data_IF_070062428698
#
_entry.id   IF_070062428698
#
_cell.length_a   1.000
_cell.length_b   1.000
_cell.length_c   1.000
_cell.angle_alpha   90.00
_cell.angle_beta   90.00
_cell.angle_gamma   90.00
#
_symmetry.space_group_name_H-M   'P 1'
#
loop_
_entity.id
_entity.type
_entity.pdbx_description
1 polymer ?
#
# COMPACT_ATOMS: atom_id res chain seq x y z
N UNK A 1 4.20 -7.00 15.85
CA UNK A 1 5.01 -7.74 16.46
C UNK A 1 3.71 -7.38 17.70
N UNK A 2 3.31 -8.38 18.43
CA UNK A 2 2.46 -8.27 19.79
C UNK A 2 2.97 -7.72 20.98
N UNK A 3 2.26 -6.88 21.09
CA UNK A 3 2.63 -5.73 22.53
C UNK A 3 3.35 -6.80 23.53
N UNK A 4 2.76 -7.54 23.87
CA UNK A 4 3.65 -8.46 25.35
C UNK A 4 5.47 -9.19 24.60
N UNK A 5 5.73 -9.11 23.53
CA UNK A 5 6.87 -9.26 22.88
C UNK A 5 7.71 -7.99 23.02
N UNK A 6 7.14 -6.83 22.86
CA UNK A 6 7.88 -5.50 23.37
C UNK A 6 8.17 -5.76 24.59
N UNK A 7 7.20 -5.67 25.99
CA UNK A 7 7.20 -5.86 27.23
C UNK A 7 8.18 -6.68 27.61
N UNK A 8 8.15 -7.95 26.95
CA UNK A 8 9.12 -9.17 27.17
C UNK A 8 10.72 -8.78 27.18
N UNK A 9 10.81 -7.96 26.08
CA UNK A 9 12.33 -7.13 25.21
C UNK A 9 12.88 -6.53 26.51
N UNK A 10 12.03 -5.38 26.70
CA UNK A 10 12.15 -4.48 27.67
C UNK A 10 12.59 -5.05 29.02
N UNK A 11 11.39 -5.80 29.67
CA UNK A 11 12.13 -6.70 30.93
C UNK A 11 13.48 -7.26 31.02
N UNK A 12 13.61 -7.89 29.99
CA UNK A 12 15.04 -8.40 29.50
C UNK A 12 16.36 -7.93 29.52
N UNK A 13 16.03 -6.58 29.05
CA UNK A 13 17.42 -4.91 29.04
C UNK A 13 16.98 -4.94 30.34
N UNK A 14 16.03 -4.81 30.82
CA UNK A 14 16.53 -4.22 32.50
C UNK A 14 17.09 -4.57 33.32
N UNK A 15 16.57 -6.29 33.58
CA UNK A 15 17.12 -7.40 33.99
C UNK A 15 18.99 -7.60 34.28
N UNK A 16 18.87 -7.37 32.72
CA UNK A 16 20.44 -7.52 31.99
C UNK A 16 21.65 -5.91 32.60
N UNK A 17 20.47 -5.28 32.65
CA UNK A 17 21.57 -3.73 32.81
C UNK A 17 21.32 -3.92 34.70
N UNK A 18 20.70 -4.16 35.40
CA UNK A 18 20.24 -4.92 36.80
C UNK A 18 21.83 -5.29 37.21
N UNK A 19 22.08 -6.66 36.54
CA UNK A 19 23.17 -7.42 36.90
C UNK A 19 24.46 -7.06 36.39
N UNK A 20 24.38 -6.26 35.35
CA UNK A 20 25.50 -5.71 34.91
C UNK A 20 25.87 -4.15 36.09
N UNK A 21 25.04 -3.46 36.36
CA UNK A 21 24.78 -2.67 37.26
C UNK A 21 25.72 -3.14 38.89
N UNK A 22 24.87 -3.97 39.32
CA UNK A 22 25.54 -4.90 40.40
C UNK A 22 26.94 -5.44 40.19
N UNK A 23 27.18 -6.25 39.35
CA UNK A 23 28.90 -6.47 38.94
C UNK A 23 29.56 -5.48 39.41
N UNK A 24 29.54 -4.14 38.66
CA UNK A 24 29.97 -2.98 38.83
C UNK A 24 30.06 -2.55 39.69
N UNK A 25 29.59 -2.24 40.67
CA UNK A 25 29.43 -2.73 42.13
C UNK A 25 30.17 -3.48 42.85
N UNK A 26 30.31 -4.55 42.91
CA UNK A 26 31.50 -5.35 42.88
C UNK A 26 32.79 -5.69 42.84
N UNK A 27 32.85 -5.23 41.73
CA UNK A 27 34.13 -4.92 41.42
C UNK A 27 35.05 -3.89 42.19
N UNK A 28 34.30 -2.63 41.89
CA UNK A 28 34.88 -1.30 42.57
C UNK A 28 34.72 -1.19 43.96
N UNK A 29 34.11 -1.87 44.70
CA UNK A 29 33.88 -2.48 46.02
C UNK A 29 35.32 -3.15 46.50
N UNK A 30 35.80 -3.59 45.49
CA UNK A 30 37.26 -4.51 45.72
C UNK A 30 37.88 -4.23 45.56
N UNK A 31 38.36 -2.75 44.90
CA UNK A 31 39.64 -2.10 44.71
C UNK A 31 39.76 -1.10 46.06
N UNK A 32 38.65 -1.06 46.43
CA UNK A 32 38.84 0.01 47.93
C UNK A 32 39.11 -1.00 49.04
N UNK A 33 39.26 -1.97 49.27
CA UNK A 33 39.71 -2.83 50.33
C UNK A 33 41.09 -3.29 50.25
N UNK A 34 41.60 -3.57 48.75
CA UNK A 34 42.69 -3.53 48.52
C UNK A 34 43.93 -3.50 49.11
N UNK A 35 43.82 -1.80 49.42
CA UNK A 35 44.80 -1.04 49.70
C UNK A 35 44.84 -0.71 51.27
N UNK A 36 44.04 -1.40 51.53
CA UNK A 36 44.14 -1.28 53.01
C UNK A 36 44.87 -2.49 54.26
N UNK A 37 45.57 -3.65 53.26
CA UNK A 37 45.65 -4.30 54.55
C UNK A 37 47.05 -5.21 53.57
N UNK A 38 48.52 -4.14 53.86
CA UNK A 38 49.80 -4.59 53.62
C UNK A 38 50.34 -5.04 54.94
N UNK A 39 49.50 -5.31 55.77
CA UNK A 39 50.59 -5.90 57.25
C UNK A 39 50.03 -6.98 57.92
N UNK A 40 50.40 -7.99 57.77
CA UNK A 40 50.20 -9.12 58.73
C UNK A 40 50.06 -10.61 58.12
N UNK A 41 50.59 -11.47 58.28
CA UNK A 41 50.83 -12.55 57.63
C UNK A 41 50.04 -13.47 57.69
N UNK A 42 50.23 -14.40 57.24
CA UNK A 42 50.29 -16.02 57.13
C UNK A 42 49.22 -17.17 56.65
N UNK A 43 48.18 -16.65 57.10
CA UNK A 43 46.72 -17.63 57.52
C UNK A 43 45.53 -17.65 56.04
N UNK A 44 45.82 -16.33 55.64
CA UNK A 44 44.89 -15.53 54.57
C UNK A 44 44.69 -16.52 53.14
N UNK A 45 45.58 -17.23 53.06
CA UNK A 45 45.42 -17.54 51.77
C UNK A 45 45.13 -19.54 51.27
N UNK A 46 44.35 -20.00 52.43
CA UNK A 46 43.71 -21.24 52.06
C UNK A 46 42.14 -20.75 51.77
N UNK A 47 41.62 -19.57 53.19
CA UNK A 47 40.34 -19.04 52.65
C UNK A 47 40.02 -18.78 51.56
N UNK A 48 41.09 -17.52 51.24
CA UNK A 48 41.07 -16.75 49.97
C UNK A 48 40.75 -17.88 48.34
N UNK A 49 41.48 -19.02 48.51
CA UNK A 49 40.95 -20.42 47.10
C UNK A 49 39.83 -20.71 47.42
N UNK A 50 39.33 -21.18 48.89
CA UNK A 50 37.65 -21.70 48.43
C UNK A 50 36.77 -20.41 48.88
N UNK A 51 36.93 -19.38 48.79
CA UNK A 51 36.23 -18.33 47.85
C UNK A 51 36.13 -17.78 46.42
N UNK A 52 37.26 -17.75 45.73
CA UNK A 52 37.31 -18.06 44.48
C UNK A 52 36.32 -18.93 43.97
N UNK A 53 36.74 -20.21 44.36
CA UNK A 53 35.94 -21.11 43.73
C UNK A 53 34.23 -21.05 44.09
N UNK A 54 33.82 -20.66 44.69
CA UNK A 54 32.38 -21.02 44.89
C UNK A 54 31.77 -19.61 44.10
N UNK A 55 32.81 -18.56 44.10
CA UNK A 55 32.58 -17.26 43.42
C UNK A 55 32.58 -17.87 41.86
N UNK A 56 33.61 -18.47 41.11
CA UNK A 56 33.62 -18.87 39.48
C UNK A 56 32.16 -20.00 39.36
N UNK A 57 32.04 -20.83 40.79
CA UNK A 57 30.86 -21.59 40.15
C UNK A 57 29.37 -20.90 40.39
N UNK A 58 28.89 -19.69 41.10
CA UNK A 58 27.99 -19.06 40.68
C UNK A 58 28.04 -18.64 39.80
N UNK A 59 28.91 -17.67 39.27
CA UNK A 59 28.77 -17.14 37.62
C UNK A 59 28.65 -17.95 36.84
N UNK A 60 29.07 -19.32 36.68
CA UNK A 60 28.68 -19.65 35.53
C UNK A 60 27.64 -20.66 35.60
N UNK A 61 27.12 -20.70 36.84
CA UNK A 61 25.51 -21.30 36.93
C UNK A 61 24.62 -20.03 36.55
N UNK A 62 24.72 -19.00 36.90
CA UNK A 62 24.25 -17.57 36.07
C UNK A 62 23.77 -17.34 35.18
N UNK A 63 25.16 -17.67 34.29
CA UNK A 63 25.72 -17.78 33.22
C UNK A 63 24.61 -18.65 32.53
N UNK A 64 24.46 -19.98 32.77
CA UNK A 64 23.81 -21.05 31.97
C UNK A 64 22.69 -20.98 32.49
N UNK A 65 22.00 -20.20 33.55
CA UNK A 65 20.49 -19.86 33.57
C UNK A 65 20.24 -19.08 32.73
N UNK A 66 20.97 -17.81 32.55
CA UNK A 66 20.50 -16.56 31.55
C UNK A 66 20.68 -17.57 29.95
N UNK A 67 21.40 -18.31 29.62
CA UNK A 67 21.44 -18.92 28.17
C UNK A 67 19.83 -20.60 27.99
N UNK A 68 19.79 -20.84 29.10
CA UNK A 68 18.81 -21.67 29.20
C UNK A 68 17.23 -20.75 29.15
N UNK A 69 17.20 -19.96 29.96
CA UNK A 69 15.90 -19.02 29.65
C UNK A 69 15.81 -18.35 28.15
N UNK A 70 16.90 -17.79 27.63
CA UNK A 70 17.42 -17.31 26.86
C UNK A 70 16.64 -18.35 25.35
N UNK A 71 17.55 -19.76 25.15
CA UNK A 71 16.78 -20.59 24.57
C UNK A 71 15.47 -21.16 24.21
N UNK A 72 15.08 -21.44 25.75
CA UNK A 72 13.77 -21.79 26.56
C UNK A 72 12.28 -20.92 26.02
N UNK A 73 12.98 -19.81 25.55
CA UNK A 73 12.31 -18.39 24.98
C UNK A 73 11.96 -18.08 23.40
N UNK A 74 13.38 -18.40 22.98
CA UNK A 74 13.65 -18.31 21.72
C UNK A 74 13.02 -19.46 20.54
N UNK A 75 12.95 -20.49 21.08
CA UNK A 75 12.75 -21.85 20.40
C UNK A 75 10.89 -22.15 20.52
N UNK A 76 10.42 -21.28 21.31
CA UNK A 76 9.06 -21.26 21.01
C UNK A 76 8.35 -19.81 20.44
N UNK A 77 9.11 -19.20 20.23
CA UNK A 77 9.24 -18.07 19.10
C UNK A 77 9.11 -18.51 18.24
N UNK A 78 10.76 -18.88 17.69
CA UNK A 78 11.08 -18.97 16.28
C UNK A 78 9.85 -20.45 16.00
N UNK A 79 9.61 -21.26 16.52
CA UNK A 79 8.48 -22.26 16.16
C UNK A 79 7.22 -21.60 15.58
N UNK A 80 6.59 -20.28 16.13
CA UNK A 80 5.44 -19.74 16.40
C UNK A 80 6.08 -18.28 15.08
N UNK A 81 7.01 -18.38 14.94
CA UNK A 81 7.10 -17.21 14.07
C UNK A 81 7.82 -18.19 12.54
N UNK A 82 7.70 -19.43 12.49
CA UNK A 82 8.12 -20.01 11.42
C UNK A 82 7.34 -21.24 11.27
N UNK A 83 6.48 -21.70 11.78
CA UNK A 83 4.88 -22.10 11.46
C UNK A 83 4.00 -21.08 10.47
N UNK A 84 4.14 -19.80 10.51
CA UNK A 84 3.30 -19.26 9.57
C UNK A 84 3.89 -18.78 8.41
N UNK A 85 4.45 -19.99 8.18
CA UNK A 85 5.37 -19.98 6.54
C UNK A 85 5.46 -19.24 5.55
N UNK A 86 4.43 -17.55 5.40
CA UNK A 86 4.43 -16.62 4.78
C UNK A 86 5.03 -15.40 5.33
N UNK A 87 6.26 -15.25 4.42
CA UNK A 87 7.43 -14.61 4.66
C UNK A 87 6.79 -13.10 4.08
N UNK A 88 6.18 -12.08 5.23
CA UNK A 88 5.99 -11.18 4.68
C UNK A 88 7.06 -10.50 4.04
N UNK A 89 6.97 -9.84 3.02
CA UNK A 89 7.29 -8.94 1.96
C UNK A 89 6.90 -7.67 1.76
N UNK A 90 7.93 -6.93 2.39
CA UNK A 90 7.07 -5.56 2.59
C UNK A 90 6.52 -4.39 1.60
N UNK A 91 7.67 -5.09 0.35
CA UNK A 91 6.63 -4.83 -0.79
C UNK A 91 5.41 -5.10 -1.36
N UNK A 92 4.50 -5.89 -0.68
CA UNK A 92 3.57 -6.67 -0.76
C UNK A 92 2.06 -5.93 0.33
N UNK A 93 2.99 -5.32 0.73
CA UNK A 93 1.66 -4.21 2.11
C UNK A 93 1.76 -2.57 1.67
N UNK A 94 2.19 -2.58 0.34
CA UNK A 94 2.82 -1.39 -0.15
C UNK A 94 2.23 -0.87 -1.50
N UNK A 95 0.96 -1.07 -2.16
CA UNK A 95 0.71 -0.96 -3.19
C UNK A 95 2.08 -0.13 -4.04
N UNK A 96 2.19 -0.42 -5.45
CA UNK A 96 3.14 0.62 -5.90
C UNK A 96 2.30 1.69 -6.47
N UNK A 97 2.76 2.67 -6.26
CA UNK A 97 1.87 3.92 -7.33
C UNK A 97 1.68 3.76 -8.34
N UNK A 98 0.45 3.83 -9.22
CA UNK A 98 0.10 3.05 -10.76
C UNK A 98 0.78 3.67 -11.55
N UNK A 99 1.82 3.08 -12.21
CA UNK A 99 2.20 3.93 -13.34
C UNK A 99 1.53 3.55 -14.59
N UNK A 100 0.74 4.45 -14.70
CA UNK A 100 -0.04 4.79 -15.93
C UNK A 100 0.58 5.00 -17.53
N UNK A 101 1.76 5.16 -17.39
CA UNK A 101 2.71 5.08 -18.87
C UNK A 101 3.21 3.58 -19.08
N UNK A 102 2.94 3.03 -18.05
CA UNK A 102 3.53 1.29 -18.11
C UNK A 102 2.43 0.59 -19.40
N UNK A 103 1.17 1.44 -19.40
CA UNK A 103 -0.16 0.88 -20.58
C UNK A 103 0.25 1.73 -22.00
N UNK A 104 -0.22 1.09 -22.76
CA UNK A 104 -0.19 1.69 -23.85
C UNK A 104 -1.55 2.71 -24.14
N UNK A 105 -0.87 3.61 -24.68
CA UNK A 105 -2.17 4.90 -25.24
C UNK A 105 -3.40 4.22 -26.03
N UNK A 106 -4.52 4.75 -25.31
CA UNK A 106 -5.84 3.97 -25.91
C UNK A 106 -5.59 4.62 -27.40
N UNK A 107 -4.99 5.45 -27.73
CA UNK A 107 -5.11 5.93 -29.24
C UNK A 107 -4.09 4.86 -30.21
N UNK A 108 -3.29 4.35 -29.77
CA UNK A 108 -2.45 3.34 -30.60
C UNK A 108 -3.55 2.44 -30.76
N UNK A 109 -4.33 2.15 -29.86
CA UNK A 109 -5.08 0.50 -30.32
C UNK A 109 -6.50 1.31 -31.18
N UNK A 110 -7.33 2.34 -31.33
CA UNK A 110 -7.86 2.46 -31.93
C UNK A 110 -7.88 2.32 -33.47
N UNK A 111 -6.74 2.04 -34.10
CA UNK A 111 -6.93 1.65 -35.61
C UNK A 111 -7.06 -0.02 -35.07
N UNK A 112 -6.94 -0.98 -34.23
CA UNK A 112 -7.02 -2.10 -34.49
C UNK A 112 -9.03 -2.26 -34.39
N UNK A 113 -9.38 -1.37 -33.37
CA UNK A 113 -10.65 -0.99 -32.90
C UNK A 113 -11.18 -1.35 -34.63
N UNK A 114 -10.74 -0.44 -35.12
CA UNK A 114 -11.51 0.31 -36.81
C UNK A 114 -11.34 -0.45 -37.50
N UNK A 115 -10.49 -1.13 -37.67
CA UNK A 115 -9.91 -2.08 -39.12
C UNK A 115 -10.25 -3.68 -38.41
N UNK A 116 -9.22 -4.26 -37.51
CA UNK A 116 -9.19 -5.33 -37.20
C UNK A 116 -10.36 -6.05 -36.58
N UNK A 117 -10.99 -5.62 -35.60
CA UNK A 117 -12.25 -5.53 -35.22
C UNK A 117 -13.56 -4.99 -35.10
N UNK A 118 -13.38 -4.30 -36.67
CA UNK A 118 -14.63 -3.55 -36.83
C UNK A 118 -16.00 -4.61 -36.83
N UNK A 119 -15.88 -5.60 -36.98
CA UNK A 119 -17.44 -6.93 -37.21
C UNK A 119 -17.56 -7.30 -35.95
N UNK A 120 -16.48 -7.14 -34.81
CA UNK A 120 -16.61 -7.61 -33.79
C UNK A 120 -17.60 -6.55 -32.67
N UNK A 121 -17.79 -6.92 -31.75
CA UNK A 121 -18.76 -6.29 -30.26
C UNK A 121 -18.23 -6.20 -29.34
N UNK A 122 -17.06 -5.30 -28.87
CA UNK A 122 -16.44 -5.11 -28.21
C UNK A 122 -17.11 -4.71 -26.71
N UNK A 123 -18.60 -4.10 -26.84
CA UNK A 123 -19.06 -3.31 -25.71
C UNK A 123 -20.28 -3.19 -25.90
N UNK A 124 -21.12 -3.73 -25.00
CA UNK A 124 -22.49 -4.04 -25.00
C UNK A 124 -23.13 -3.06 -23.49
N UNK A 125 -23.87 -1.86 -24.17
CA UNK A 125 -24.81 -1.25 -22.89
C UNK A 125 -26.05 -1.61 -22.81
N UNK A 126 -26.57 -1.87 -21.44
CA UNK A 126 -28.01 -1.97 -21.59
C UNK A 126 -28.64 -0.18 -20.66
N UNK A 127 -29.58 0.13 -21.08
CA UNK A 127 -30.43 1.21 -20.33
C UNK A 127 -29.62 2.37 -20.90
N UNK A 128 -28.71 2.90 -21.51
CA UNK A 128 -28.10 3.81 -21.86
C UNK A 128 -29.43 5.06 -22.57
N UNK A 129 -29.58 5.89 -21.96
CA UNK A 129 -30.31 6.58 -22.71
C UNK A 129 -30.03 7.14 -24.05
N UNK A 130 -30.89 7.52 -25.06
CA UNK A 130 -30.26 8.32 -26.32
C UNK A 130 -29.53 9.68 -26.56
N UNK A 131 -28.63 9.31 -27.27
CA UNK A 131 -27.60 10.28 -27.55
C UNK A 131 -26.58 10.38 -26.56
N UNK A 132 -26.59 8.83 -25.73
CA UNK A 132 -25.29 9.03 -24.98
C UNK A 132 -23.90 8.79 -25.77
N UNK A 133 -22.68 9.03 -24.99
CA UNK A 133 -21.64 8.68 -25.75
C UNK A 133 -21.26 7.77 -23.94
N UNK A 134 -20.36 6.48 -24.71
CA UNK A 134 -19.41 5.86 -24.00
C UNK A 134 -18.22 6.73 -24.09
N UNK A 135 -17.20 6.74 -22.84
CA UNK A 135 -16.00 6.85 -23.14
C UNK A 135 -15.13 6.05 -22.33
N UNK A 136 -14.41 5.41 -23.16
CA UNK A 136 -12.99 4.38 -23.15
C UNK A 136 -12.08 5.31 -22.41
N UNK A 137 -11.56 6.33 -22.08
CA UNK A 137 -10.47 6.73 -22.45
C UNK A 137 -10.15 8.13 -22.12
N UNK A 138 -9.73 8.75 -21.48
CA UNK A 138 -9.76 10.48 -21.31
C UNK A 138 -7.79 10.59 -21.75
N UNK A 139 -7.14 11.38 -22.43
CA UNK A 139 -5.94 11.96 -22.42
C UNK A 139 -5.91 13.47 -22.84
N UNK A 140 -5.24 14.13 -20.99
CA UNK A 140 -4.98 15.14 -20.83
C UNK A 140 -4.10 16.37 -21.22
N UNK A 141 -2.84 15.00 -21.43
CA UNK A 141 -0.86 15.37 -21.93
C UNK A 141 -0.82 15.44 -23.38
N UNK A 142 -0.36 16.31 -23.65
CA UNK A 142 0.32 16.57 -25.34
C UNK A 142 1.81 16.71 -25.02
N UNK A 143 2.43 15.53 -25.30
CA UNK A 143 3.88 15.79 -25.54
C UNK A 143 4.24 16.53 -26.69
N UNK A 144 3.89 16.97 -27.96
CA UNK A 144 4.38 17.23 -28.59
C UNK A 144 4.01 16.84 -30.04
N UNK A 145 4.06 15.27 -29.48
CA UNK A 145 3.62 14.32 -30.99
C UNK A 145 2.47 13.49 -30.79
N UNK A 146 2.44 12.59 -28.88
CA UNK A 146 1.61 11.91 -29.13
C UNK A 146 0.55 12.79 -27.81
N UNK A 147 -0.78 12.25 -28.13
CA UNK A 147 -1.95 12.57 -26.76
C UNK A 147 -1.59 11.08 -25.74
N UNK A 148 -0.98 11.66 -24.48
CA UNK A 148 -1.05 10.73 -23.25
C UNK A 148 -2.01 10.81 -21.98
N UNK A 149 -1.70 10.53 -20.88
CA UNK A 149 -2.54 10.44 -19.80
C UNK A 149 -1.46 11.12 -18.85
N UNK A 150 -1.70 12.31 -17.83
CA UNK A 150 -0.92 12.64 -16.96
C UNK A 150 -1.50 11.82 -15.84
N UNK A 151 0.05 11.36 -15.08
CA UNK A 151 0.44 11.16 -13.67
C UNK A 151 0.05 12.37 -12.67
N UNK A 152 0.27 13.35 -12.97
CA UNK A 152 -0.04 14.44 -12.19
C UNK A 152 -0.24 15.25 -12.74
N UNK A 153 -1.16 16.63 -12.48
CA UNK A 153 -1.38 17.55 -13.07
C UNK A 153 -1.02 18.70 -12.52
N UNK A 154 -0.38 19.82 -12.89
CA UNK A 154 0.42 21.31 -12.75
C UNK A 154 -1.02 22.15 -11.62
N UNK A 155 -1.64 21.50 -11.74
CA UNK A 155 -3.14 22.26 -10.59
C UNK A 155 -2.99 21.29 -9.16
N UNK A 156 -2.41 20.63 -8.87
CA UNK A 156 -2.32 19.54 -7.53
C UNK A 156 -2.97 18.44 -7.90
N UNK A 157 -3.88 18.43 -8.94
CA UNK A 157 -4.63 17.26 -8.55
C UNK A 157 -3.82 16.19 -9.14
N UNK A 158 -4.39 15.17 -8.25
CA UNK A 158 -3.68 13.82 -8.04
C UNK A 158 -4.50 13.06 -9.94
N UNK A 159 -3.81 12.19 -10.90
CA UNK A 159 -4.49 11.75 -11.24
C UNK A 159 -5.50 11.12 -11.33
N UNK A 160 -4.96 9.44 -11.77
CA UNK A 160 -5.82 7.96 -10.99
C UNK A 160 -5.84 7.99 -9.69
N UNK A 161 -6.38 7.89 -8.81
CA UNK A 161 -6.65 7.41 -7.53
C UNK A 161 -7.52 6.22 -7.68
N UNK A 162 -6.69 5.19 -6.20
CA UNK A 162 -7.83 4.01 -6.36
C UNK A 162 -9.13 4.28 -5.75
N UNK A 163 -9.80 3.59 -6.20
CA UNK A 163 -11.37 3.47 -5.39
C UNK A 163 -11.83 2.25 -5.18
N UNK A 164 -12.66 1.90 -4.28
CA UNK A 164 -13.27 0.39 -4.57
C UNK A 164 -14.66 0.14 -5.27
N UNK A 165 -15.43 1.72 -5.19
CA UNK A 165 -17.18 1.38 -6.22
C UNK A 165 -16.99 2.85 -6.24
N UNK A 166 -17.34 3.51 -5.15
CA UNK A 166 -17.97 4.62 -5.26
C UNK A 166 -17.33 6.01 -5.33
N UNK A 167 -17.28 6.84 -6.70
CA UNK A 167 -16.14 7.75 -7.26
C UNK A 167 -16.04 8.85 -6.18
N UNK A 168 -14.83 9.42 -5.17
CA UNK A 168 -15.01 10.51 -4.39
C UNK A 168 -15.69 12.31 -5.16
N UNK A 169 -16.40 12.93 -4.05
CA UNK A 169 -16.73 14.27 -4.54
C UNK A 169 -17.30 13.67 -5.95
N UNK A 170 -18.20 12.91 -5.74
CA UNK A 170 -19.37 12.83 -7.39
C UNK A 170 -20.58 12.77 -6.59
N UNK A 171 -21.58 13.78 -6.68
CA UNK A 171 -23.00 13.65 -6.11
C UNK A 171 -23.63 12.09 -7.08
N UNK A 172 -24.57 11.71 -6.50
CA UNK A 172 -24.94 10.26 -6.93
C UNK A 172 -25.64 10.42 -7.69
N UNK A 173 -25.58 9.75 -8.93
CA UNK A 173 -26.31 9.36 -10.09
C UNK A 173 -27.74 8.79 -10.38
N UNK A 174 -28.51 9.39 -10.91
CA UNK A 174 -29.69 9.17 -11.09
C UNK A 174 -29.93 7.71 -12.20
N UNK A 175 -29.19 7.52 -12.87
CA UNK A 175 -29.10 6.26 -13.94
C UNK A 175 -28.07 5.10 -13.34
N UNK A 176 -28.78 4.08 -13.39
CA UNK A 176 -28.13 3.04 -13.24
C UNK A 176 -27.80 1.91 -14.88
N UNK A 177 -26.32 2.47 -15.72
CA UNK A 177 -26.21 1.42 -16.82
C UNK A 177 -25.53 0.42 -16.44
N UNK A 178 -25.86 -1.10 -17.15
CA UNK A 178 -24.76 -1.95 -17.04
C UNK A 178 -24.08 -2.20 -18.57
N UNK A 179 -23.01 -2.22 -18.43
CA UNK A 179 -21.51 -1.88 -19.29
C UNK A 179 -21.02 -3.56 -19.45
N UNK A 180 -20.99 -4.32 -20.22
CA UNK A 180 -20.58 -5.45 -20.79
C UNK A 180 -19.39 -5.28 -22.07
N UNK A 181 -18.10 -5.69 -21.69
CA UNK A 181 -16.76 -5.64 -22.25
C UNK A 181 -16.42 -6.95 -23.08
N UNK A 182 -16.24 -7.08 -24.27
CA UNK A 182 -15.86 -8.41 -24.98
C UNK A 182 -14.70 -8.38 -25.60
N UNK A 183 -12.91 -8.58 -25.17
CA UNK A 183 -12.10 -8.20 -25.68
C UNK A 183 -11.87 -6.72 -26.36
N UNK A 184 -12.05 -5.90 -25.45
CA UNK A 184 -11.53 -4.50 -25.14
C UNK A 184 -9.94 -4.49 -24.63
N UNK A 185 -9.28 -4.23 -25.54
CA UNK A 185 -7.12 -4.33 -25.27
C UNK A 185 -7.32 -3.16 -24.13
N UNK A 186 -6.50 -3.67 -23.21
CA UNK A 186 -5.81 -2.47 -22.16
C UNK A 186 -6.53 -2.72 -20.70
N UNK A 187 -6.22 -1.79 -19.54
CA UNK A 187 -7.37 -1.53 -18.68
C UNK A 187 -8.44 -0.82 -18.77
N UNK A 188 -8.79 -0.09 -19.73
CA UNK A 188 -9.34 0.94 -19.31
C UNK A 188 -10.80 -0.04 -19.34
N UNK A 189 -11.62 0.58 -18.30
CA UNK A 189 -12.50 1.12 -18.07
C UNK A 189 -13.94 1.83 -18.70
N UNK A 190 -14.92 1.74 -19.36
CA UNK A 190 -15.67 2.22 -20.09
C UNK A 190 -16.68 2.92 -19.06
N UNK A 191 -16.49 4.19 -19.26
CA UNK A 191 -17.54 5.68 -18.20
C UNK A 191 -18.65 6.13 -18.54
N UNK A 192 -19.58 6.66 -18.53
CA UNK A 192 -20.68 6.93 -18.85
C UNK A 192 -20.96 8.22 -18.14
N UNK A 193 -21.66 9.27 -18.60
CA UNK A 193 -22.10 10.55 -18.35
C UNK A 193 -21.15 10.97 -16.77
N UNK A 194 -21.78 11.29 -16.37
CA UNK A 194 -20.41 11.76 -14.57
C UNK A 194 -21.14 10.99 -13.45
N UNK A 195 -20.27 9.00 -14.00
CA UNK A 195 -19.87 8.31 -13.36
C UNK A 195 -19.86 8.92 -11.66
N UNK A 196 -20.72 8.37 -11.11
CA UNK A 196 -20.62 7.90 -9.44
C UNK A 196 -20.25 7.42 -8.61
N UNK A 197 -20.90 6.02 -9.33
CA UNK A 197 -20.42 4.42 -8.36
C UNK A 197 -20.01 3.70 -9.98
N UNK A 198 -18.97 2.94 -9.54
CA UNK A 198 -18.91 1.85 -10.54
C UNK A 198 -18.67 0.54 -10.38
N UNK A 199 -19.62 -0.41 -9.89
CA UNK A 199 -19.76 -1.98 -9.09
C UNK A 199 -19.18 -3.15 -10.38
N UNK A 200 -18.20 -3.87 -10.00
CA UNK A 200 -17.78 -5.07 -11.13
C UNK A 200 -18.98 -5.90 -10.34
N UNK A 201 -19.39 -6.99 -11.53
CA UNK A 201 -20.46 -8.45 -11.39
C UNK A 201 -19.68 -9.18 -11.97
N UNK A 202 -19.86 -10.22 -11.71
CA UNK A 202 -19.52 -11.68 -12.31
C UNK A 202 -18.28 -12.67 -12.00
N UNK A 203 -17.59 -13.28 -12.66
CA UNK A 203 -16.22 -13.75 -12.43
C UNK A 203 -15.28 -12.43 -12.49
N UNK A 204 -14.41 -12.63 -11.65
CA UNK A 204 -13.42 -11.55 -11.33
C UNK A 204 -13.37 -10.21 -10.96
N UNK A 205 -14.52 -10.07 -11.09
CA UNK A 205 -14.98 -8.81 -9.76
C UNK A 205 -14.65 -8.32 -8.88
N UNK A 206 -14.15 -9.54 -8.19
CA UNK A 206 -12.96 -8.94 -6.84
C UNK A 206 -11.87 -8.11 -7.42
N UNK A 207 -10.92 -8.92 -8.25
CA UNK A 207 -9.78 -8.93 -8.46
C UNK A 207 -9.75 -7.40 -9.31
N UNK A 208 -10.97 -6.98 -10.27
CA UNK A 208 -11.37 -5.77 -10.93
C UNK A 208 -11.69 -4.87 -9.96
N UNK A 209 -12.19 -5.02 -9.07
CA UNK A 209 -12.52 -3.62 -8.09
C UNK A 209 -11.29 -3.25 -7.02
N UNK A 210 -10.16 -4.27 -6.51
CA UNK A 210 -9.29 -4.23 -5.82
C UNK A 210 -8.64 -2.82 -6.44
N UNK A 211 -8.11 -3.75 -8.37
CA UNK A 211 -7.23 -2.81 -9.50
C UNK A 211 -8.26 -1.78 -9.63
N UNK A 212 -9.19 -0.68 -9.40
CA UNK A 212 -10.19 -0.06 -9.92
C UNK A 212 -9.53 1.43 -9.85
N UNK A 213 -9.36 2.55 -10.14
CA UNK A 213 -8.41 3.89 -10.56
C UNK A 213 -9.32 4.42 -10.85
N UNK A 214 -9.97 5.81 -10.95
CA UNK A 214 -10.50 6.55 -11.62
C UNK A 214 -9.96 7.97 -11.49
N UNK A 215 -9.52 8.56 -12.48
CA UNK A 215 -9.61 9.92 -12.52
C UNK A 215 -10.81 11.13 -12.68
N UNK A 216 -10.92 11.37 -11.25
CA UNK A 216 -11.91 12.12 -11.04
C UNK A 216 -12.19 13.46 -11.86
N UNK A 217 -11.00 14.14 -12.31
CA UNK A 217 -10.98 15.24 -13.08
C UNK A 217 -11.72 14.87 -14.56
N UNK A 218 -10.52 14.09 -14.85
CA UNK A 218 -11.29 13.18 -16.66
C UNK A 218 -12.58 12.55 -16.67
N UNK A 219 -12.74 12.21 -15.64
CA UNK A 219 -14.11 11.13 -15.93
C UNK A 219 -13.33 10.13 -16.20
N UNK A 220 -12.55 9.29 -15.79
CA UNK A 220 -12.01 8.22 -17.07
C UNK A 220 -11.56 7.01 -15.69
N UNK A 221 -11.69 5.86 -16.14
CA UNK A 221 -11.93 4.92 -15.03
C UNK A 221 -10.47 3.24 -15.72
N UNK A 222 -9.43 2.76 -15.16
CA UNK A 222 -9.10 1.87 -15.50
C UNK A 222 -8.79 0.67 -14.62
N UNK A 223 -8.88 -0.39 -14.71
CA UNK A 223 -8.11 -1.58 -13.45
C UNK A 223 -7.10 -2.15 -13.96
N UNK A 224 -6.08 -2.13 -12.87
CA UNK A 224 -5.16 -3.66 -13.09
C UNK A 224 -5.55 -4.71 -12.72
N UNK A 225 -6.78 -4.71 -12.44
CA UNK A 225 -7.29 -6.21 -12.52
C UNK A 225 -7.64 -6.61 -13.74
N UNK A 226 -7.82 -8.17 -13.90
CA UNK A 226 -8.11 -9.15 -15.70
C UNK A 226 -8.88 -7.95 -16.22
N UNK A 227 -8.24 -7.34 -17.26
CA UNK A 227 -8.85 -6.85 -18.12
C UNK A 227 -9.61 -7.69 -19.29
N UNK A 228 -10.34 -7.09 -20.49
CA UNK A 228 -10.76 -8.01 -21.60
C UNK A 228 -12.44 -8.03 -21.69
N UNK A 229 -12.68 -9.16 -20.88
CA UNK A 229 -14.02 -9.38 -20.57
C UNK A 229 -14.38 -8.96 -19.02
N UNK A 230 -15.33 -7.67 -18.89
CA UNK A 230 -15.61 -7.29 -17.65
C UNK A 230 -17.21 -6.96 -17.52
N UNK A 231 -18.23 -7.52 -16.63
CA UNK A 231 -19.08 -6.71 -16.52
C UNK A 231 -19.65 -5.95 -15.15
N UNK A 232 -20.07 -4.98 -15.25
CA UNK A 232 -20.07 -3.74 -14.10
C UNK A 232 -21.50 -2.71 -14.44
N UNK A 233 -21.92 -2.08 -13.54
CA UNK A 233 -22.85 -1.32 -13.36
C UNK A 233 -22.39 0.27 -13.18
N UNK A 234 -22.54 0.62 -13.75
CA UNK A 234 -22.13 2.45 -13.50
C UNK A 234 -23.41 3.49 -13.02
N UNK A 235 -23.22 3.58 -12.12
CA UNK A 235 -24.46 4.81 -11.38
C UNK A 235 -23.63 6.15 -12.01
N UNK A 236 -24.65 6.82 -12.64
CA UNK A 236 -24.29 7.95 -13.30
C UNK A 236 -25.46 8.86 -13.71
N UNK A 237 -25.04 9.81 -13.69
CA UNK A 237 -25.87 11.36 -14.05
C UNK A 237 -25.58 11.92 -15.34
N UNK A 238 -26.85 11.78 -16.45
CA UNK A 238 -25.71 12.78 -17.53
C UNK A 238 -26.29 13.96 -17.74
N UNK A 239 -25.40 14.84 -18.35
CA UNK A 239 -25.70 16.42 -18.62
C UNK A 239 -27.12 16.31 -19.67
N UNK A 240 -27.60 17.10 -19.18
CA UNK A 240 -29.01 17.53 -20.25
C UNK A 240 -28.36 18.50 -21.21
N UNK A 241 -28.21 17.95 -22.80
CA UNK A 241 -27.88 19.04 -23.55
C UNK A 241 -28.39 20.47 -23.37
N UNK A 242 -27.20 21.50 -23.40
CA UNK A 242 -27.68 23.02 -23.21
C UNK A 242 -28.53 23.52 -24.59
N UNK A 243 -29.48 24.77 -24.11
CA UNK A 243 -30.31 24.80 -25.50
C UNK A 243 -29.21 26.09 -26.18
N UNK A 244 -29.60 26.15 -27.25
CA UNK A 244 -28.77 27.30 -28.13
C UNK A 244 -28.88 28.56 -27.20
N UNK A 245 -29.97 28.72 -26.66
CA UNK A 245 -30.37 29.87 -26.08
C UNK A 245 -29.82 30.48 -24.79
N UNK A 246 -29.31 29.44 -23.73
CA UNK A 246 -28.35 29.09 -23.02
C UNK A 246 -27.00 29.18 -23.37
N UNK A 247 -26.40 28.80 -24.57
CA UNK A 247 -25.00 29.07 -25.10
C UNK A 247 -25.08 30.53 -25.33
N UNK A 248 -26.17 31.35 -25.98
CA UNK A 248 -25.90 32.51 -26.20
C UNK A 248 -25.43 33.20 -24.78
N UNK A 249 -25.75 32.92 -23.98
CA UNK A 249 -25.32 33.36 -22.27
C UNK A 249 -24.00 33.53 -21.86
N UNK A 250 -23.58 32.24 -22.20
CA UNK A 250 -22.34 32.12 -22.23
C UNK A 250 -21.50 32.99 -22.41
N UNK A 251 -20.27 33.70 -21.52
CA UNK A 251 -19.18 34.79 -21.60
C UNK A 251 -17.91 33.84 -22.02
N UNK A 252 -17.52 33.65 -22.83
CA UNK A 252 -16.00 33.27 -23.06
C UNK A 252 -14.91 33.80 -21.95
N UNK A 253 -14.36 32.75 -21.09
CA UNK A 253 -13.23 32.93 -20.00
C UNK A 253 -11.95 33.09 -20.84
N UNK A 254 -11.07 34.37 -21.32
CA UNK A 254 -9.90 34.06 -21.95
C UNK A 254 -9.54 33.12 -21.19
N UNK A 255 -9.02 32.60 -22.33
CA UNK A 255 -6.82 31.47 -22.00
C UNK A 255 -6.48 32.41 -20.92
N UNK A 256 -6.24 32.10 -19.91
CA UNK A 256 -4.51 32.28 -19.26
C UNK A 256 -3.57 32.37 -19.87
N UNK A 257 -3.24 32.91 -20.66
CA UNK A 257 -1.85 32.88 -20.95
C UNK A 257 -0.94 32.33 -19.84
N UNK A 258 -0.63 31.02 -20.00
CA UNK A 258 0.96 30.40 -19.40
C UNK A 258 1.94 31.51 -19.68
N UNK A 259 2.53 32.12 -18.90
CA UNK A 259 3.93 32.42 -18.97
C UNK A 259 4.92 31.72 -19.24
N UNK A 260 5.68 31.87 -20.41
CA UNK A 260 6.85 31.05 -21.01
C UNK A 260 7.80 30.88 -19.99
#
# INVERSE_FOLDING_TARGET
LPVWAVLAWWALLAAWWALAAQYQRITLGQDVLVGRSASGGGEATAARQSRSTVYVGTRVLGALAVLAVSVGVALPAAAFLGASGTRIVGRDLVDPPLDIQAYPSPLSSFRHYTTDLQDETLLTVSDLPENQRVRIAAMDVYDGTTFGMSTKRDDGHTGYIPVESTIPGRAEGDSLVTVTTNGLSGPWVPVLGNASEIAFTGAGSAAQKDGLYVDTWANAALTTGPAGTMSYNVRTSFAQPMRDEDLASLSVVPLRATDK
#
